data_IF_298739577993
#
_entry.id   IF_298739577993
#
_cell.length_a   1.000
_cell.length_b   1.000
_cell.length_c   1.000
_cell.angle_alpha   90.00
_cell.angle_beta   90.00
_cell.angle_gamma   90.00
#
_symmetry.space_group_name_H-M   'P 1'
#
loop_
_entity.id
_entity.type
_entity.pdbx_description
1 polymer ?
#
# COMPACT_ATOMS: atom_id res chain seq x y z
N UNK A 1 -13.15 -36.34 27.10
CA UNK A 1 -13.58 -37.01 25.88
C UNK A 1 -12.66 -35.95 24.87
N UNK A 2 -11.45 -35.31 24.73
CA UNK A 2 -10.98 -34.92 23.34
C UNK A 2 -11.44 -35.20 22.29
N UNK A 3 -12.43 -34.25 21.17
CA UNK A 3 -12.70 -34.33 19.99
C UNK A 3 -11.48 -34.57 18.94
N UNK A 4 -11.29 -35.38 19.01
CA UNK A 4 -9.86 -36.10 17.90
C UNK A 4 -10.23 -35.55 15.98
N UNK A 5 -11.42 -35.21 15.84
CA UNK A 5 -12.12 -35.13 14.20
C UNK A 5 -11.77 -33.75 13.91
N UNK A 6 -11.79 -32.68 14.78
CA UNK A 6 -11.58 -31.49 14.53
C UNK A 6 -10.26 -31.07 14.37
N UNK A 7 -9.77 -30.91 12.92
CA UNK A 7 -8.64 -30.52 12.44
C UNK A 7 -8.11 -28.96 12.74
N UNK A 8 -7.66 -28.53 13.34
CA UNK A 8 -6.27 -27.16 14.09
C UNK A 8 -6.14 -26.90 13.14
N UNK A 9 -6.59 -26.61 11.94
CA UNK A 9 -5.89 -26.56 10.52
C UNK A 9 -5.52 -24.93 10.44
N UNK A 10 -6.86 -24.17 10.81
CA UNK A 10 -6.05 -22.38 11.19
C UNK A 10 -5.26 -22.06 12.11
N UNK A 11 -5.63 -22.83 12.76
CA UNK A 11 -3.93 -22.38 14.29
C UNK A 11 -2.58 -22.66 13.48
N UNK A 12 -2.85 -24.02 12.54
CA UNK A 12 -1.53 -24.39 12.20
C UNK A 12 -1.17 -23.63 11.29
N UNK A 13 -2.15 -22.89 10.23
CA UNK A 13 -1.46 -21.90 9.04
C UNK A 13 -1.25 -20.84 9.84
N UNK A 14 -1.82 -20.25 11.21
CA UNK A 14 -1.10 -18.94 11.64
C UNK A 14 0.30 -19.17 12.55
N UNK A 15 0.73 -19.95 13.02
CA UNK A 15 1.84 -20.87 13.13
C UNK A 15 2.78 -20.66 12.24
N UNK A 16 2.15 -21.43 11.47
CA UNK A 16 3.20 -21.45 10.26
C UNK A 16 3.69 -19.99 9.65
N UNK A 17 2.40 -19.32 9.33
CA UNK A 17 3.16 -17.73 8.96
C UNK A 17 3.76 -17.12 9.68
N UNK A 18 3.85 -17.11 10.93
CA UNK A 18 4.74 -16.66 11.77
C UNK A 18 6.41 -17.04 11.81
N UNK A 19 6.52 -18.44 11.40
CA UNK A 19 7.98 -19.16 11.42
C UNK A 19 8.04 -18.53 10.34
N UNK A 20 6.83 -18.19 8.81
CA UNK A 20 7.85 -17.72 7.56
C UNK A 20 7.87 -16.32 7.71
N UNK A 21 7.67 -15.43 8.63
CA UNK A 21 8.01 -14.09 8.80
C UNK A 21 9.31 -13.67 9.51
N UNK A 22 9.45 -15.37 10.25
CA UNK A 22 10.76 -15.02 10.97
C UNK A 22 11.84 -15.13 10.03
N UNK A 23 11.32 -16.06 9.46
CA UNK A 23 12.67 -16.46 8.06
C UNK A 23 12.73 -15.42 7.22
N UNK A 24 11.61 -15.00 6.97
CA UNK A 24 12.19 -13.55 6.36
C UNK A 24 13.01 -12.48 6.38
N UNK A 25 12.86 -12.55 8.33
CA UNK A 25 13.36 -11.30 8.63
C UNK A 25 14.76 -11.91 9.33
N UNK A 26 15.49 -13.03 9.46
CA UNK A 26 16.58 -13.35 9.47
C UNK A 26 17.32 -13.11 8.08
N UNK A 27 16.57 -13.74 6.94
CA UNK A 27 17.05 -13.14 5.21
C UNK A 27 17.09 -12.27 4.41
N UNK A 28 16.63 -10.80 5.47
CA UNK A 28 16.88 -9.45 5.53
C UNK A 28 17.97 -9.19 6.12
N UNK A 29 17.89 -9.49 7.34
CA UNK A 29 19.50 -9.17 8.40
C UNK A 29 20.51 -9.60 7.66
N UNK A 30 20.62 -10.72 7.39
CA UNK A 30 21.84 -11.47 5.66
C UNK A 30 21.56 -10.49 5.04
N UNK A 31 20.49 -9.80 4.52
CA UNK A 31 20.89 -9.45 3.28
C UNK A 31 20.70 -10.16 2.23
N UNK A 32 20.30 -11.15 2.26
CA UNK A 32 20.36 -12.36 0.71
C UNK A 32 19.89 -11.80 -0.18
N UNK A 33 19.00 -11.01 -0.32
CA UNK A 33 18.24 -10.67 -2.03
C UNK A 33 18.93 -9.79 -2.68
N UNK A 34 19.79 -8.80 -1.50
CA UNK A 34 20.64 -7.70 -2.60
C UNK A 34 22.18 -8.58 -2.62
N UNK A 35 22.67 -9.46 -2.22
CA UNK A 35 23.97 -10.49 -2.38
C UNK A 35 23.49 -11.43 -3.54
N UNK A 36 22.20 -12.11 -3.83
CA UNK A 36 22.24 -12.49 -4.90
C UNK A 36 21.72 -12.51 -5.85
N UNK A 37 21.79 -11.09 -6.45
CA UNK A 37 21.00 -10.95 -7.04
C UNK A 37 21.94 -11.43 -8.58
N UNK A 38 23.12 -11.48 -8.85
CA UNK A 38 23.48 -12.91 -9.50
C UNK A 38 23.57 -14.42 -9.01
N UNK A 39 23.45 -15.23 -9.78
CA UNK A 39 23.69 -16.81 -8.99
C UNK A 39 25.12 -16.61 -8.47
N UNK A 40 24.96 -16.94 -7.15
CA UNK A 40 26.08 -17.88 -6.11
C UNK A 40 25.61 -19.23 -5.63
N UNK A 41 26.31 -19.73 -5.44
CA UNK A 41 26.43 -21.03 -4.72
C UNK A 41 26.00 -21.01 -2.62
N UNK A 42 26.09 -21.73 -2.38
CA UNK A 42 25.60 -21.53 -0.85
C UNK A 42 27.18 -21.70 -0.13
N UNK A 43 28.00 -22.00 -0.67
CA UNK A 43 29.27 -22.20 0.00
C UNK A 43 29.65 -21.00 -0.32
N UNK A 44 29.86 -20.19 -1.22
CA UNK A 44 30.45 -18.96 -1.49
C UNK A 44 29.68 -17.61 -0.84
N UNK A 45 28.38 -17.69 -0.70
CA UNK A 45 27.39 -17.39 -0.13
C UNK A 45 28.03 -16.87 1.67
N UNK A 46 28.05 -18.20 1.69
CA UNK A 46 28.06 -18.33 3.49
C UNK A 46 29.48 -17.96 3.95
N UNK A 47 30.63 -18.29 2.95
CA UNK A 47 31.65 -17.64 3.69
C UNK A 47 32.09 -16.01 3.38
N UNK A 48 31.17 -15.43 2.40
CA UNK A 48 30.97 -13.90 2.59
C UNK A 48 30.13 -13.23 4.01
N UNK A 49 29.04 -14.19 4.20
CA UNK A 49 28.34 -13.98 5.17
C UNK A 49 29.27 -14.02 6.70
N UNK A 50 30.19 -15.06 6.49
CA UNK A 50 30.64 -16.34 7.97
C UNK A 50 29.34 -16.57 8.84
N UNK A 51 28.73 -17.25 8.11
CA UNK A 51 27.42 -18.43 8.48
C UNK A 51 28.12 -19.51 7.87
N UNK A 52 27.36 -20.36 8.78
CA UNK A 52 27.38 -21.80 8.60
C UNK A 52 26.57 -22.78 7.14
N UNK A 53 27.56 -23.26 6.29
CA UNK A 53 26.68 -23.44 5.11
C UNK A 53 26.27 -24.55 5.25
N UNK A 54 25.93 -25.42 5.62
CA UNK A 54 24.67 -25.67 5.88
C UNK A 54 23.32 -25.56 5.78
N UNK A 55 23.61 -24.76 7.18
CA UNK A 55 22.26 -24.21 7.56
C UNK A 55 22.18 -23.07 7.04
N UNK A 56 22.71 -22.12 6.24
CA UNK A 56 22.17 -21.56 4.99
C UNK A 56 21.81 -22.07 4.00
N UNK A 57 22.17 -22.97 3.36
CA UNK A 57 21.44 -24.15 2.71
C UNK A 57 19.91 -24.36 2.54
N UNK A 58 19.55 -25.02 3.71
CA UNK A 58 18.56 -24.72 4.41
C UNK A 58 17.74 -23.53 4.43
N UNK A 59 18.20 -22.72 4.81
CA UNK A 59 17.51 -21.62 5.14
C UNK A 59 17.30 -20.66 3.15
N UNK A 60 18.05 -21.57 2.42
CA UNK A 60 18.39 -20.68 0.68
C UNK A 60 17.17 -21.43 0.57
N UNK A 61 16.87 -23.02 0.71
CA UNK A 61 16.26 -24.11 0.45
C UNK A 61 14.37 -23.51 0.71
N UNK A 62 14.58 -23.19 2.17
CA UNK A 62 13.04 -22.95 2.31
C UNK A 62 12.74 -21.33 1.58
N UNK A 63 13.76 -20.56 1.15
CA UNK A 63 13.06 -19.62 0.54
C UNK A 63 12.49 -19.63 -0.96
N UNK A 64 13.27 -20.66 -1.32
CA UNK A 64 13.22 -21.17 -2.75
C UNK A 64 11.53 -21.89 -2.99
N UNK A 65 11.32 -22.44 -1.72
CA UNK A 65 9.92 -23.10 -1.57
C UNK A 65 8.96 -21.89 -1.40
N UNK A 66 8.88 -20.65 -0.74
CA UNK A 66 8.01 -19.84 -0.26
C UNK A 66 8.22 -18.91 -1.74
N UNK A 67 8.88 -18.96 -3.20
CA UNK A 67 9.38 -18.48 -4.14
C UNK A 67 9.63 -16.95 -3.75
N UNK A 68 11.07 -16.54 -2.84
CA UNK A 68 11.70 -15.23 -2.69
C UNK A 68 13.01 -15.55 -3.58
N UNK A 69 13.63 -17.04 -3.66
CA UNK A 69 14.76 -17.33 -4.09
C UNK A 69 14.60 -18.51 -5.25
N UNK A 70 14.90 -18.24 -6.58
CA UNK A 70 15.27 -19.32 -7.30
C UNK A 70 16.59 -20.18 -7.31
N UNK A 71 16.26 -21.67 -7.55
CA UNK A 71 17.67 -22.46 -7.35
C UNK A 71 17.77 -23.11 -8.99
N UNK A 72 18.76 -22.67 -9.46
CA UNK A 72 19.81 -23.15 -10.50
C UNK A 72 20.54 -24.05 -10.12
N UNK A 73 20.48 -25.14 -11.01
CA UNK A 73 21.44 -26.43 -11.11
C UNK A 73 22.37 -26.13 -12.37
N UNK A 74 23.44 -26.14 -11.86
CA UNK A 74 23.92 -26.79 -12.73
C UNK A 74 24.77 -27.74 -13.41
N UNK A 75 25.73 -28.13 -14.84
CA UNK A 75 25.26 -29.48 -15.36
C UNK A 75 26.39 -30.47 -14.50
N UNK A 76 27.46 -29.52 -13.88
CA UNK A 76 28.38 -30.06 -13.04
C UNK A 76 27.64 -30.22 -11.35
N UNK A 77 26.71 -30.31 -11.04
CA UNK A 77 25.99 -30.90 -10.13
C UNK A 77 25.66 -29.94 -9.00
N UNK A 78 26.43 -29.06 -9.03
CA UNK A 78 26.39 -27.37 -7.92
C UNK A 78 25.15 -26.91 -8.41
N UNK A 79 24.62 -26.89 -7.44
CA UNK A 79 23.28 -25.89 -7.00
C UNK A 79 23.68 -24.19 -6.66
N UNK A 80 23.44 -23.07 -7.74
CA UNK A 80 23.29 -21.92 -7.54
C UNK A 80 22.19 -21.00 -7.31
N UNK A 81 21.98 -20.20 -6.20
CA UNK A 81 21.27 -19.56 -5.51
C UNK A 81 20.99 -18.17 -6.12
N UNK A 82 19.18 -17.75 -6.43
CA UNK A 82 19.10 -16.29 -7.13
C UNK A 82 17.98 -15.67 -6.37
N UNK A 83 17.85 -14.87 -6.34
CA UNK A 83 16.46 -13.51 -6.13
C UNK A 83 15.91 -13.89 -7.16
N UNK A 84 14.64 -14.10 -6.74
CA UNK A 84 13.36 -14.30 -7.49
C UNK A 84 13.03 -12.81 -7.88
N UNK A 85 12.45 -12.69 -9.01
CA UNK A 85 11.80 -10.68 -9.40
C UNK A 85 11.24 -10.55 -8.67
N UNK A 86 10.46 -10.79 -7.63
CA UNK A 86 9.76 -10.12 -6.87
C UNK A 86 10.41 -10.01 -5.62
N UNK A 87 11.31 -10.66 -5.23
CA UNK A 87 12.51 -10.49 -3.75
C UNK A 87 13.57 -9.67 -4.62
N UNK A 88 13.54 -9.41 -5.86
CA UNK A 88 15.11 -8.59 -5.84
C UNK A 88 14.31 -7.09 -6.30
N UNK A 89 12.75 -7.21 -6.88
CA UNK A 89 12.13 -6.10 -6.54
C UNK A 89 12.10 -5.10 -5.27
N UNK A 90 10.95 -5.88 -4.45
CA UNK A 90 10.78 -5.66 -2.73
C UNK A 90 11.54 -5.51 -1.58
N UNK A 91 12.40 -6.74 -1.66
CA UNK A 91 13.51 -7.19 -0.69
C UNK A 91 15.19 -6.43 -1.25
N UNK A 92 15.36 -6.47 -1.99
CA UNK A 92 17.27 -6.41 -2.02
C UNK A 92 16.76 -4.39 -1.96
N UNK A 93 18.16 -4.18 -1.26
CA UNK A 93 18.23 -2.90 -0.85
C UNK A 93 18.34 -1.90 -1.75
N UNK A 94 18.98 -2.66 -3.25
CA UNK A 94 19.42 -1.64 -4.36
C UNK A 94 18.24 -1.47 -5.24
N UNK A 95 17.00 -2.01 -4.79
CA UNK A 95 15.70 -1.48 -5.66
C UNK A 95 14.90 -0.43 -4.62
N UNK A 96 14.91 0.42 -6.08
CA UNK A 96 13.77 1.71 -5.68
C UNK A 96 12.45 1.40 -4.71
N UNK A 97 11.86 0.13 -4.75
CA UNK A 97 11.17 -0.34 -4.02
C UNK A 97 11.20 -1.12 -2.64
N UNK A 98 12.27 -1.31 -2.37
CA UNK A 98 13.12 -1.90 -1.32
C UNK A 98 12.12 -1.07 0.26
N UNK A 99 11.69 -2.21 0.39
CA UNK A 99 10.30 -1.84 1.65
C UNK A 99 11.00 -1.62 2.75
N UNK A 100 12.16 -1.98 3.19
CA UNK A 100 12.87 -1.50 4.47
C UNK A 100 12.78 -2.75 5.06
N UNK A 101 13.87 -2.66 6.13
CA UNK A 101 14.32 -3.71 7.04
C UNK A 101 13.01 -3.38 8.48
N UNK A 102 13.04 -2.33 8.96
CA UNK A 102 12.21 -1.95 9.38
C UNK A 102 11.16 -2.63 9.61
N UNK A 103 10.21 -2.72 8.71
CA UNK A 103 9.04 -2.92 8.41
C UNK A 103 8.51 -4.74 8.90
N UNK A 104 9.27 -5.38 8.90
CA UNK A 104 9.60 -6.44 9.17
C UNK A 104 9.92 -7.25 10.69
N UNK A 105 10.22 -5.80 11.65
CA UNK A 105 10.27 -5.47 12.93
C UNK A 105 8.99 -6.31 13.88
N UNK A 106 8.57 -6.56 15.02
CA UNK A 106 7.85 -6.90 15.88
C UNK A 106 6.93 -5.41 16.23
N UNK A 107 5.83 -5.70 15.91
CA UNK A 107 4.53 -4.16 15.04
C UNK A 107 4.13 -3.94 16.30
N UNK A 108 3.75 -2.83 16.56
CA UNK A 108 3.02 -2.32 18.14
C UNK A 108 1.31 -3.33 17.95
N UNK A 109 1.14 -3.76 16.56
CA UNK A 109 0.08 -3.84 16.81
C UNK A 109 -0.69 -5.02 17.88
N UNK A 110 -0.56 -5.69 18.57
CA UNK A 110 -0.80 -6.77 19.05
C UNK A 110 -0.97 -5.90 20.58
N UNK A 111 0.11 -5.08 21.13
CA UNK A 111 -0.36 -4.24 22.29
C UNK A 111 -1.68 -2.90 21.94
N UNK A 112 -1.39 -2.57 20.82
CA UNK A 112 -2.24 -1.56 20.58
C UNK A 112 -4.23 -2.49 20.71
N UNK A 113 -4.26 -3.64 19.73
CA UNK A 113 -5.61 -4.52 19.44
C UNK A 113 -5.71 -4.85 21.21
N UNK A 114 -4.88 -5.23 22.17
CA UNK A 114 -4.96 -5.91 23.22
C UNK A 114 -5.24 -4.52 24.60
N UNK A 115 -5.24 -3.28 24.29
CA UNK A 115 -5.50 -2.34 24.69
C UNK A 115 -6.80 -1.40 24.24
N UNK A 116 -6.74 -1.80 23.19
CA UNK A 116 -8.47 -1.50 22.57
C UNK A 116 -9.25 -2.56 22.86
N UNK A 117 -9.36 -3.61 23.21
CA UNK A 117 -9.76 -4.63 23.60
C UNK A 117 -10.45 -4.31 24.71
N UNK A 118 -9.75 -3.81 25.97
CA UNK A 118 -9.80 -3.85 27.34
C UNK A 118 -10.36 -2.36 27.55
N UNK A 119 -9.86 -0.80 26.65
CA UNK A 119 -10.21 0.09 26.74
C UNK A 119 -11.38 0.76 26.11
N UNK A 120 -12.09 -0.21 24.98
CA UNK A 120 -12.69 0.35 24.18
C UNK A 120 -11.90 1.40 23.04
N UNK A 121 -12.65 1.66 21.68
CA UNK A 121 -11.79 1.98 20.61
C UNK A 121 -11.26 3.09 21.03
N UNK A 122 -9.99 4.16 19.99
CA UNK A 122 -10.12 5.63 20.63
C UNK A 122 -11.21 6.45 19.68
N UNK A 123 -11.26 6.87 20.61
CA UNK A 123 -11.90 8.43 20.06
C UNK A 123 -11.35 9.61 19.84
N UNK A 124 -10.03 9.22 19.67
CA UNK A 124 -9.50 10.46 19.21
C UNK A 124 -9.97 11.18 17.54
N UNK A 125 -10.16 12.15 17.82
CA UNK A 125 -9.83 12.74 16.63
C UNK A 125 -8.91 12.70 15.83
N UNK A 126 -8.71 12.24 14.70
CA UNK A 126 -6.94 12.46 13.59
C UNK A 126 -6.96 13.98 13.78
N UNK A 127 -6.45 14.57 14.68
CA UNK A 127 -5.39 15.75 13.94
C UNK A 127 -4.68 16.30 12.94
N UNK A 128 -3.99 16.91 12.13
CA UNK A 128 -3.59 17.39 11.17
C UNK A 128 -2.13 16.72 11.72
N UNK A 129 -1.37 17.01 13.45
CA UNK A 129 -0.79 16.21 13.85
C UNK A 129 0.05 14.98 13.61
N UNK A 130 -1.36 14.02 13.66
CA UNK A 130 -1.03 12.31 13.29
C UNK A 130 -0.48 12.11 12.03
N UNK A 131 -0.70 13.05 11.05
CA UNK A 131 0.30 12.86 10.07
C UNK A 131 1.44 12.97 9.75
N UNK A 132 2.43 12.45 10.51
CA UNK A 132 3.88 12.53 10.76
C UNK A 132 4.29 11.49 9.20
N UNK A 133 6.27 12.22 9.41
CA UNK A 133 6.41 11.76 8.63
C UNK A 133 6.81 9.92 8.34
N UNK A 134 6.75 9.18 9.74
CA UNK A 134 6.26 7.61 9.98
C UNK A 134 5.47 7.11 9.45
N UNK A 135 4.32 7.90 9.55
CA UNK A 135 2.74 7.42 9.39
C UNK A 135 2.87 7.51 7.93
N UNK A 136 3.24 8.78 6.80
CA UNK A 136 3.32 8.76 5.56
C UNK A 136 4.14 7.56 4.80
N UNK A 137 5.15 7.10 6.02
CA UNK A 137 6.49 6.19 5.23
C UNK A 137 5.53 4.95 5.25
N UNK A 138 4.86 4.18 6.77
CA UNK A 138 3.96 2.86 7.14
C UNK A 138 2.85 3.15 5.13
N UNK A 139 2.64 4.17 4.90
CA UNK A 139 1.14 4.06 4.12
C UNK A 139 1.99 4.15 2.76
N UNK A 140 3.05 4.39 2.66
CA UNK A 140 4.01 4.04 1.58
C UNK A 140 4.58 3.19 1.22
N UNK A 141 4.74 1.92 2.42
CA UNK A 141 4.71 0.95 2.24
C UNK A 141 3.36 0.03 1.57
N UNK A 142 2.31 0.43 2.22
CA UNK A 142 1.21 -0.65 2.23
C UNK A 142 0.73 -0.47 0.65
N UNK A 143 0.74 0.91 0.58
CA UNK A 143 0.52 1.33 -1.29
C UNK A 143 2.03 0.64 -2.37
N UNK A 144 2.85 0.23 -2.32
CA UNK A 144 3.91 -0.84 -2.60
C UNK A 144 3.37 -2.14 -2.78
N UNK A 145 3.15 -2.62 -2.10
CA UNK A 145 2.38 -3.71 -1.22
C UNK A 145 1.23 -4.44 -2.44
N UNK A 146 0.81 -3.69 -3.28
CA UNK A 146 -0.10 -4.15 -4.55
C UNK A 146 -1.02 -2.80 -4.28
N UNK A 147 -1.20 -1.55 -3.91
CA UNK A 147 -2.02 -0.37 -3.84
C UNK A 147 -2.14 0.29 -4.92
N UNK A 148 -1.18 0.67 -5.44
CA UNK A 148 -0.64 1.38 -6.71
C UNK A 148 -0.56 0.70 -7.82
N UNK A 149 -0.02 -0.71 -8.22
CA UNK A 149 -0.06 -1.40 -8.73
C UNK A 149 -1.83 -1.69 -9.29
N UNK A 150 -2.35 -1.80 -8.25
CA UNK A 150 -3.83 -2.18 -8.65
C UNK A 150 -4.49 -0.72 -9.15
N UNK A 151 -4.31 0.07 -8.07
CA UNK A 151 -4.98 1.94 -8.74
C UNK A 151 -4.36 2.06 -10.47
N UNK A 152 -3.45 1.56 -10.44
CA UNK A 152 -2.48 1.16 -11.79
C UNK A 152 -3.28 0.95 -13.03
N UNK A 153 -3.57 -0.24 -12.87
CA UNK A 153 -4.12 -1.51 -13.52
C UNK A 153 -5.61 -0.75 -13.81
N UNK A 154 -6.44 -0.73 -12.76
CA UNK A 154 -7.48 -0.66 -13.13
C UNK A 154 -8.02 0.68 -13.37
N UNK A 155 -7.31 2.23 -13.07
CA UNK A 155 -8.00 3.46 -13.47
C UNK A 155 -7.55 3.37 -14.43
N UNK A 156 -8.86 4.00 -15.37
CA UNK A 156 -8.39 4.47 -16.68
C UNK A 156 -8.49 6.35 -16.96
N UNK A 157 -7.39 7.06 -17.14
CA UNK A 157 -7.15 7.85 -17.48
C UNK A 157 -5.81 8.55 -18.97
N UNK A 158 -6.73 7.56 -19.84
CA UNK A 158 -6.26 7.55 -21.30
C UNK A 158 -7.06 8.85 -21.46
N UNK A 159 -6.37 10.02 -22.41
CA UNK A 159 -7.02 11.17 -23.02
C UNK A 159 -6.69 12.22 -21.91
N UNK A 160 -6.77 11.79 -20.17
CA UNK A 160 -6.21 13.19 -19.36
C UNK A 160 -5.06 13.71 -19.23
N UNK A 161 -5.39 15.15 -19.21
CA UNK A 161 -3.81 15.88 -19.00
C UNK A 161 -4.02 16.42 -17.54
N UNK A 162 -4.73 16.95 -16.94
CA UNK A 162 -4.20 17.16 -15.27
C UNK A 162 -5.03 16.23 -14.37
N UNK A 163 -4.44 15.69 -13.42
CA UNK A 163 -4.84 14.61 -12.42
C UNK A 163 -4.69 15.92 -10.98
N UNK A 164 -5.52 16.17 -10.33
CA UNK A 164 -5.50 16.58 -8.57
C UNK A 164 -5.69 15.45 -7.72
N UNK A 165 -4.55 14.86 -6.96
CA UNK A 165 -4.16 13.96 -6.18
C UNK A 165 -4.87 14.45 -4.40
N UNK A 166 -5.98 14.80 -4.03
CA UNK A 166 -5.55 15.31 -3.20
C UNK A 166 -5.62 14.64 -1.58
N UNK A 167 -4.78 14.61 -0.47
CA UNK A 167 -4.56 14.04 0.19
C UNK A 167 -3.25 12.83 -0.13
N UNK A 168 -2.08 13.15 -0.90
CA UNK A 168 -1.85 12.32 -2.10
C UNK A 168 -0.86 11.64 -1.18
N UNK A 169 -0.07 11.87 0.00
CA UNK A 169 0.91 11.29 0.91
C UNK A 169 2.14 11.16 0.36
N UNK A 170 2.38 10.13 0.23
CA UNK A 170 3.66 9.32 -0.12
C UNK A 170 3.43 9.74 -2.29
N UNK A 171 2.57 10.35 -2.81
CA UNK A 171 3.26 10.53 -3.96
C UNK A 171 2.64 9.43 -5.09
N UNK A 172 3.06 8.48 -4.36
CA UNK A 172 2.87 7.52 -5.64
C UNK A 172 1.81 7.16 -6.56
N UNK A 173 1.06 7.29 -5.87
CA UNK A 173 -0.36 6.86 -7.16
C UNK A 173 -0.15 8.40 -8.02
N UNK A 174 0.33 9.17 -8.04
CA UNK A 174 0.40 9.97 -9.05
C UNK A 174 1.48 9.49 -9.71
N UNK A 175 2.65 9.53 -8.88
CA UNK A 175 4.19 9.27 -9.92
C UNK A 175 3.75 8.15 -10.83
N UNK A 176 3.25 6.91 -10.33
CA UNK A 176 3.00 6.13 -11.47
C UNK A 176 1.43 6.01 -12.51
N UNK A 177 0.67 6.90 -12.48
CA UNK A 177 -0.34 7.40 -12.96
C UNK A 177 0.67 8.08 -13.80
N UNK A 178 1.47 9.39 -13.88
CA UNK A 178 2.17 9.70 -14.81
C UNK A 178 2.80 9.00 -15.25
N UNK A 179 3.41 7.93 -15.14
CA UNK A 179 4.73 6.86 -15.66
C UNK A 179 3.71 6.26 -16.96
N UNK A 180 2.26 6.15 -16.41
CA UNK A 180 1.58 4.90 -17.36
C UNK A 180 0.87 5.87 -18.68
N UNK A 181 0.63 6.88 -18.28
CA UNK A 181 -0.10 7.92 -19.12
C UNK A 181 1.38 9.54 -19.20
N UNK A 182 1.57 9.13 -20.46
CA UNK A 182 2.98 10.29 -20.74
C UNK A 182 2.09 11.90 -20.67
N UNK A 183 1.28 11.88 -21.78
CA UNK A 183 0.45 13.15 -21.62
C UNK A 183 0.50 13.73 -19.98
N UNK A 184 -0.12 12.88 -19.27
CA UNK A 184 -1.10 13.22 -17.41
C UNK A 184 0.60 13.74 -16.91
N UNK A 185 -0.32 15.30 -16.37
CA UNK A 185 0.50 15.98 -15.23
C UNK A 185 0.10 15.70 -13.97
N UNK A 186 0.15 15.66 -13.05
CA UNK A 186 0.02 15.54 -11.67
C UNK A 186 0.07 16.75 -10.73
N UNK A 187 -1.00 17.06 -9.57
CA UNK A 187 -0.83 18.01 -8.93
C UNK A 187 -1.39 17.05 -7.35
N UNK A 188 -0.33 17.75 -6.74
CA UNK A 188 -0.72 16.38 -5.07
C UNK A 188 -0.54 17.66 -4.43
N UNK A 189 -1.57 17.42 -3.72
CA UNK A 189 -2.20 18.13 -2.32
C UNK A 189 -2.43 17.71 -0.94
N UNK A 190 -1.53 18.02 -0.30
CA UNK A 190 -1.51 17.84 1.09
C UNK A 190 -0.66 18.27 2.05
N UNK A 191 -0.98 18.15 3.61
CA UNK A 191 -0.09 18.88 4.46
C UNK A 191 0.85 19.39 4.28
N UNK A 192 1.24 20.13 5.15
CA UNK A 192 3.29 20.74 4.61
C UNK A 192 3.52 20.00 5.77
N UNK A 193 3.40 19.32 6.70
CA UNK A 193 4.14 17.92 7.30
C UNK A 193 4.24 16.42 6.67
N UNK A 194 3.50 16.69 5.49
CA UNK A 194 3.47 15.49 4.18
C UNK A 194 4.07 15.59 3.24
N UNK A 195 4.69 16.59 2.79
CA UNK A 195 4.92 16.98 1.28
C UNK A 195 6.66 16.85 1.52
N UNK A 196 7.06 16.14 2.68
CA UNK A 196 8.68 16.23 2.85
C UNK A 196 8.73 14.80 2.32
N UNK A 197 8.11 13.83 2.83
CA UNK A 197 7.97 12.18 1.52
C UNK A 197 7.53 12.31 0.35
N UNK A 198 6.57 13.57 0.09
CA UNK A 198 5.92 13.23 -1.26
C UNK A 198 7.53 13.47 -2.36
N UNK A 199 7.92 14.94 -1.54
CA UNK A 199 8.94 15.64 -2.53
C UNK A 199 10.46 14.73 -2.44
N UNK A 200 10.78 13.69 -1.96
CA UNK A 200 11.55 12.34 -1.60
C UNK A 200 11.23 11.35 -2.63
N UNK A 201 10.22 11.20 -2.81
CA UNK A 201 9.35 10.15 -3.74
C UNK A 201 9.73 10.95 -5.43
N UNK A 202 9.20 12.13 -5.36
CA UNK A 202 9.43 13.12 -6.98
C UNK A 202 10.99 12.52 -7.38
N UNK A 203 11.52 12.98 -6.22
CA UNK A 203 12.92 13.01 -6.43
C UNK A 203 13.38 11.41 -7.39
N UNK A 204 13.18 10.57 -6.22
CA UNK A 204 13.41 9.06 -5.93
C UNK A 204 13.43 8.09 -7.24
N UNK A 205 11.79 8.72 -8.23
CA UNK A 205 11.57 8.45 -8.77
C UNK A 205 11.57 9.07 -10.26
N UNK A 206 12.19 10.19 -10.72
CA UNK A 206 12.31 11.34 -11.58
C UNK A 206 11.12 11.74 -12.23
N UNK A 207 10.39 12.32 -11.07
CA UNK A 207 8.73 12.37 -11.75
C UNK A 207 8.58 14.04 -11.98
N UNK A 208 9.50 14.99 -11.17
CA UNK A 208 9.23 16.34 -11.17
C UNK A 208 9.18 17.17 -12.61
N UNK A 209 9.30 16.60 -13.68
CA UNK A 209 9.07 17.38 -14.61
C UNK A 209 7.38 16.97 -14.91
N UNK A 210 6.78 16.32 -14.11
CA UNK A 210 4.78 15.97 -14.52
C UNK A 210 4.25 15.77 -13.36
N UNK A 211 5.14 15.87 -11.95
CA UNK A 211 4.35 15.82 -10.65
C UNK A 211 4.85 17.07 -9.88
N UNK A 212 3.85 17.93 -9.79
CA UNK A 212 3.79 19.08 -8.33
C UNK A 212 3.11 18.66 -7.86
N UNK A 213 3.65 19.67 -6.33
CA UNK A 213 3.30 19.38 -5.28
C UNK A 213 2.39 20.80 -4.50
N UNK A 214 1.25 21.00 -3.93
CA UNK A 214 1.04 21.89 -2.72
C UNK A 214 0.94 21.77 -1.64
N UNK A 215 1.57 22.21 -0.92
CA UNK A 215 1.35 22.54 0.15
C UNK A 215 0.22 23.03 0.69
N UNK A 216 -0.99 22.49 1.39
CA UNK A 216 -2.16 23.14 1.82
C UNK A 216 -3.22 22.22 2.24
N UNK A 217 -4.25 23.06 3.31
CA UNK A 217 -5.19 22.37 3.37
C UNK A 217 -6.13 22.58 2.13
N UNK A 218 -6.78 21.16 1.64
CA UNK A 218 -7.96 21.37 0.95
C UNK A 218 -9.44 22.51 1.05
N UNK A 219 -9.79 22.77 2.80
CA UNK A 219 -10.68 23.86 2.29
C UNK A 219 -10.25 24.84 2.33
N UNK A 220 -9.07 25.35 2.25
CA UNK A 220 -8.83 26.72 1.73
C UNK A 220 -8.49 26.77 0.44
N UNK A 221 -8.10 25.31 0.01
CA UNK A 221 -7.58 25.31 -1.60
C UNK A 221 -8.01 25.57 -3.23
N UNK A 222 -7.85 26.86 -3.94
CA UNK A 222 -8.38 26.94 -4.60
C UNK A 222 -7.51 27.33 -6.04
N UNK A 223 -7.96 26.33 -6.71
CA UNK A 223 -7.08 25.84 -7.96
C UNK A 223 -7.57 26.98 -9.10
N UNK A 224 -6.75 27.63 -9.71
CA UNK A 224 -6.44 28.80 -11.09
C UNK A 224 -7.45 27.62 -12.21
N UNK A 225 -6.95 26.76 -12.43
CA UNK A 225 -7.60 25.74 -13.92
C UNK A 225 -8.07 24.67 -13.05
N UNK A 226 -8.91 24.14 -13.88
CA UNK A 226 -9.84 23.13 -13.57
C UNK A 226 -9.03 21.43 -14.04
N UNK A 227 -9.36 20.64 -13.46
CA UNK A 227 -8.67 19.47 -13.54
C UNK A 227 -9.30 18.37 -14.31
N UNK A 228 -8.78 17.33 -15.09
CA UNK A 228 -9.85 16.51 -15.96
C UNK A 228 -10.48 15.10 -15.15
N UNK A 229 -9.84 15.10 -13.98
CA UNK A 229 -9.27 13.97 -12.88
C UNK A 229 -9.17 14.47 -11.37
N UNK A 230 -9.68 14.33 -10.41
CA UNK A 230 -9.31 14.17 -8.84
C UNK A 230 -9.45 12.85 -8.71
N UNK A 231 -8.17 12.15 -7.89
CA UNK A 231 -8.02 11.50 -6.85
C UNK A 231 -7.97 11.63 -5.65
N UNK A 232 -8.61 10.15 -5.01
CA UNK A 232 -9.00 10.32 -3.69
C UNK A 232 -8.80 9.31 -3.21
N UNK A 233 -7.43 8.65 -1.88
CA UNK A 233 -7.50 7.24 -1.89
C UNK A 233 -7.47 7.63 -0.06
N UNK A 234 -8.21 6.93 0.66
CA UNK A 234 -8.42 6.82 2.11
C UNK A 234 -8.28 8.14 2.74
N UNK A 235 -8.69 9.65 2.02
CA UNK A 235 -8.75 10.89 2.92
C UNK A 235 -9.68 11.20 3.56
N UNK A 236 -10.38 10.55 3.54
CA UNK A 236 -11.98 10.94 4.30
C UNK A 236 -12.39 10.31 5.65
N UNK A 237 -12.61 10.61 6.83
CA UNK A 237 -12.59 9.68 7.66
C UNK A 237 -14.02 9.87 8.20
N UNK A 238 -14.91 10.71 7.55
CA UNK A 238 -16.43 10.71 8.14
C UNK A 238 -17.25 10.82 6.84
N UNK A 239 -18.41 10.49 6.88
CA UNK A 239 -19.76 10.11 5.70
C UNK A 239 -19.62 11.71 5.57
N UNK A 240 -19.80 12.77 6.21
CA UNK A 240 -20.03 14.18 6.31
C UNK A 240 -19.00 14.86 5.23
N UNK A 241 -17.68 14.52 5.85
CA UNK A 241 -16.60 15.09 5.28
C UNK A 241 -16.43 13.96 3.78
N UNK A 242 -16.62 13.40 3.58
CA UNK A 242 -16.91 12.66 2.24
C UNK A 242 -17.85 13.51 1.39
N UNK A 243 -19.34 13.58 1.47
CA UNK A 243 -19.83 15.01 1.02
C UNK A 243 -18.84 16.55 0.52
N UNK A 244 -18.60 16.47 1.63
CA UNK A 244 -17.87 18.05 1.24
C UNK A 244 -17.15 17.93 0.50
N UNK A 245 -15.66 17.01 0.83
CA UNK A 245 -14.65 16.46 0.22
C UNK A 245 -15.12 16.50 -1.80
N UNK A 246 -16.31 15.71 -1.95
CA UNK A 246 -16.97 15.37 -3.29
C UNK A 246 -17.19 16.80 -3.52
N UNK A 247 -18.48 17.39 -3.10
CA UNK A 247 -18.78 18.60 -3.79
C UNK A 247 -17.61 19.65 -3.75
N UNK A 248 -16.91 19.83 -3.54
CA UNK A 248 -15.88 20.38 -3.51
C UNK A 248 -14.76 19.88 -5.03
N UNK A 249 -14.93 18.66 -4.51
CA UNK A 249 -13.94 18.11 -5.89
C UNK A 249 -14.64 18.33 -7.40
N UNK A 250 -16.03 18.11 -7.09
CA UNK A 250 -16.69 18.25 -8.52
C UNK A 250 -16.67 20.23 -8.83
N UNK A 251 -15.96 20.98 -8.24
CA UNK A 251 -16.66 22.08 -8.64
C UNK A 251 -14.65 22.54 -9.19
N UNK A 252 -13.70 21.85 -8.92
CA UNK A 252 -12.36 21.56 -9.44
C UNK A 252 -11.94 20.95 -10.30
N UNK A 253 -13.10 19.93 -11.14
CA UNK A 253 -13.18 19.22 -12.30
C UNK A 253 -13.95 19.67 -13.60
N UNK A 254 -13.35 19.98 -14.89
CA UNK A 254 -13.68 20.19 -15.81
C UNK A 254 -15.16 19.38 -15.85
N UNK A 255 -15.82 20.14 -17.28
CA UNK A 255 -16.64 19.53 -17.75
C UNK A 255 -16.29 18.03 -18.29
N UNK A 256 -17.05 16.75 -17.74
CA UNK A 256 -16.85 15.34 -18.13
C UNK A 256 -15.84 15.06 -17.58
N UNK A 257 -15.43 15.63 -16.48
CA UNK A 257 -13.83 15.23 -15.49
C UNK A 257 -14.59 14.57 -14.87
N UNK A 258 -13.39 13.73 -14.39
CA UNK A 258 -13.96 12.38 -13.13
C UNK A 258 -13.34 12.21 -11.76
N UNK A 259 -14.24 11.85 -10.83
CA UNK A 259 -13.38 11.42 -9.84
C UNK A 259 -13.11 10.44 -9.17
N UNK A 260 -12.49 9.57 -8.67
CA UNK A 260 -11.75 8.77 -8.37
C UNK A 260 -11.79 8.37 -7.27
N UNK A 261 -12.37 7.62 -6.54
CA UNK A 261 -12.60 7.60 -5.08
C UNK A 261 -11.99 5.92 -4.63
N UNK A 262 -10.76 5.98 -3.95
CA UNK A 262 -10.31 4.64 -3.62
C UNK A 262 -10.04 4.59 -2.13
N UNK A 263 -11.04 3.46 -1.58
CA UNK A 263 -11.21 2.96 -0.09
C UNK A 263 -11.17 1.72 -0.08
N UNK A 264 -10.55 1.51 1.41
CA UNK A 264 -10.95 0.46 2.15
C UNK A 264 -12.45 0.22 2.83
N UNK A 265 -13.01 -0.81 2.62
CA UNK A 265 -14.59 -0.97 2.83
C UNK A 265 -14.87 -1.97 3.88
N UNK A 266 -15.56 -2.05 4.79
CA UNK A 266 -16.04 -3.30 5.77
C UNK A 266 -16.53 -4.01 5.46
N UNK A 267 -17.56 -3.94 3.88
CA UNK A 267 -19.11 -4.65 3.72
C UNK A 267 -17.88 -5.90 2.63
N UNK A 268 -16.75 -5.62 2.69
CA UNK A 268 -16.18 -7.08 1.98
C UNK A 268 -16.02 -8.29 2.86
N UNK A 269 -17.02 -9.50 2.67
CA UNK A 269 -17.66 -10.36 3.46
C UNK A 269 -16.60 -11.78 3.15
N UNK A 270 -15.88 -11.77 2.51
CA UNK A 270 -15.08 -12.96 2.65
C UNK A 270 -13.13 -12.73 2.56
N UNK A 271 -12.51 -12.16 2.93
CA UNK A 271 -11.98 -11.96 3.11
C UNK A 271 -10.66 -11.46 4.40
N UNK A 272 -9.82 -12.38 4.83
CA UNK A 272 -9.24 -12.15 6.15
C UNK A 272 -8.78 -11.16 6.30
N UNK A 273 -8.40 -10.44 5.11
CA UNK A 273 -7.69 -9.05 5.26
C UNK A 273 -8.43 -8.03 5.73
N UNK A 274 -9.50 -7.73 5.18
CA UNK A 274 -10.95 -7.05 5.37
C UNK A 274 -11.17 -7.01 6.64
N UNK A 275 -11.42 -8.10 7.06
CA UNK A 275 -11.95 -8.03 8.56
C UNK A 275 -10.44 -7.61 9.45
N UNK A 276 -9.45 -7.99 8.92
CA UNK A 276 -8.38 -7.18 10.03
C UNK A 276 -8.05 -5.81 10.04
N UNK A 277 -8.27 -5.50 8.31
CA UNK A 277 -8.14 -4.17 8.39
C UNK A 277 -9.47 -3.46 9.22
N UNK A 278 -10.76 -3.88 9.15
CA UNK A 278 -11.85 -3.29 9.76
C UNK A 278 -11.60 -3.30 11.27
N UNK A 279 -11.02 -4.27 11.80
CA UNK A 279 -10.97 -4.75 13.70
C UNK A 279 -10.15 -3.32 13.67
N UNK A 280 -8.72 -2.75 12.71
CA UNK A 280 -7.84 -1.95 13.13
C UNK A 280 -8.16 -0.56 13.22
N UNK A 281 -9.00 -0.50 12.00
CA UNK A 281 -9.97 0.82 11.98
C UNK A 281 -11.05 0.79 12.94
N UNK A 282 -11.57 0.05 13.55
CA UNK A 282 -12.39 0.51 14.52
C UNK A 282 -12.08 0.54 15.69
N UNK A 283 -10.42 -0.04 15.92
CA UNK A 283 -9.93 0.20 17.50
C UNK A 283 -9.24 1.52 17.21
N UNK A 284 -8.92 2.29 16.02
CA UNK A 284 -8.30 3.32 16.31
C UNK A 284 -9.50 4.88 15.84
N UNK A 285 -10.59 4.36 15.49
CA UNK A 285 -11.45 5.33 14.88
C UNK A 285 -12.97 5.11 15.66
N UNK A 286 -13.07 4.45 16.21
CA UNK A 286 -14.53 3.98 17.05
C UNK A 286 -15.19 3.57 15.91
N UNK A 287 -15.16 2.89 14.70
CA UNK A 287 -15.89 2.76 13.62
C UNK A 287 -15.07 1.79 12.18
N UNK A 288 -16.12 1.20 11.56
CA UNK A 288 -15.36 -0.06 10.87
C UNK A 288 -15.21 0.35 9.31
N UNK A 289 -15.24 1.86 9.04
CA UNK A 289 -15.17 2.38 8.02
C UNK A 289 -16.60 2.75 6.89
N UNK A 290 -16.29 2.61 5.71
CA UNK A 290 -17.55 2.92 4.37
C UNK A 290 -18.38 1.61 4.09
N UNK A 291 -19.19 1.60 4.03
CA UNK A 291 -19.30 0.19 2.68
C UNK A 291 -19.69 0.80 1.68
N UNK A 292 -19.23 -0.15 0.84
CA UNK A 292 -19.27 0.06 -0.42
C UNK A 292 -20.44 1.36 -0.98
N UNK A 293 -21.78 0.84 -0.68
CA UNK A 293 -22.75 1.16 -1.13
C UNK A 293 -22.56 2.96 -0.46
N UNK A 294 -22.02 3.11 0.49
CA UNK A 294 -22.12 4.44 1.22
C UNK A 294 -20.79 5.35 0.34
N UNK A 295 -20.12 5.00 -0.33
CA UNK A 295 -19.29 5.66 -1.12
C UNK A 295 -20.04 5.92 -2.95
N UNK A 296 -21.15 5.18 -3.46
CA UNK A 296 -21.31 4.71 -4.24
C UNK A 296 -22.66 6.12 -4.21
N UNK A 297 -23.35 5.59 -3.27
CA UNK A 297 -24.50 6.56 -3.09
C UNK A 297 -23.74 8.09 -2.82
N UNK A 298 -22.81 8.42 -1.93
CA UNK A 298 -22.07 10.05 -1.57
C UNK A 298 -21.87 10.70 -3.28
N UNK A 299 -20.92 9.73 -4.09
CA UNK A 299 -21.53 10.55 -5.25
C UNK A 299 -22.49 11.17 -6.12
N UNK A 300 -23.34 10.00 -6.23
CA UNK A 300 -24.61 10.66 -6.52
C UNK A 300 -25.21 11.60 -6.07
N UNK A 301 -25.62 11.21 -4.58
CA UNK A 301 -25.92 12.74 -4.04
C UNK A 301 -25.30 13.94 -3.89
N UNK A 302 -23.67 13.71 -4.31
CA UNK A 302 -22.92 15.46 -4.77
C UNK A 302 -22.90 15.30 -6.17
N UNK A 303 -23.77 14.69 -7.03
CA UNK A 303 -23.54 15.08 -8.15
C UNK A 303 -23.15 14.67 -9.75
N UNK A 304 -22.55 13.28 -9.25
CA UNK A 304 -21.83 12.69 -9.63
C UNK A 304 -23.03 11.85 -10.94
N UNK A 305 -22.07 11.51 -12.09
CA UNK A 305 -23.09 10.93 -12.94
C UNK A 305 -22.08 9.37 -13.41
N UNK A 306 -22.65 8.50 -14.05
CA UNK A 306 -21.77 7.31 -14.52
C UNK A 306 -21.04 6.59 -13.20
N UNK A 307 -21.88 6.42 -12.05
CA UNK A 307 -21.13 6.10 -10.79
C UNK A 307 -20.76 4.26 -11.36
N UNK A 308 -19.32 4.35 -11.22
CA UNK A 308 -19.12 2.62 -11.41
C UNK A 308 -17.95 2.23 -10.79
N UNK A 309 -18.27 0.81 -10.40
CA UNK A 309 -16.99 0.25 -9.64
C UNK A 309 -16.05 -0.43 -10.41
N UNK A 310 -14.97 0.09 -10.17
CA UNK A 310 -13.84 -0.35 -11.46
C UNK A 310 -12.97 -1.74 -10.60
N UNK A 311 -13.11 -1.53 -9.74
CA UNK A 311 -12.12 -2.61 -8.40
C UNK A 311 -12.75 -2.81 -7.37
N UNK A 312 -12.43 -4.22 -6.98
CA UNK A 312 -12.57 -4.68 -5.99
C UNK A 312 -11.84 -5.76 -5.43
N UNK A 313 -11.23 -5.49 -4.49
CA UNK A 313 -10.42 -6.58 -3.61
C UNK A 313 -9.50 -6.31 -2.73
N UNK A 314 -9.28 -7.44 -1.98
CA UNK A 314 -8.66 -7.29 -0.40
C UNK A 314 -9.07 -6.34 0.40
N UNK A 315 -10.53 -5.83 0.29
CA UNK A 315 -11.34 -5.07 1.17
C UNK A 315 -10.84 -3.69 1.09
N UNK A 316 -10.52 -3.06 -0.21
CA UNK A 316 -10.35 -2.37 -0.92
C UNK A 316 -11.60 -1.48 -2.47
N UNK A 317 -12.07 -0.65 -2.04
CA UNK A 317 -12.75 -0.48 -4.09
C UNK A 317 -12.36 0.81 -4.21
N UNK A 318 -12.73 0.24 -5.42
CA UNK A 318 -12.04 1.58 -6.89
C UNK A 318 -13.85 2.25 -7.15
N UNK A 319 -13.88 3.79 -6.97
CA UNK A 319 -15.22 3.64 -7.83
C UNK A 319 -15.11 5.23 -8.21
N UNK A 320 -15.41 5.24 -9.90
CA UNK A 320 -15.50 6.59 -10.37
C UNK A 320 -17.03 7.04 -10.65
N UNK A 321 -16.72 8.27 -10.76
CA UNK A 321 -17.82 9.21 -10.64
C UNK A 321 -17.67 10.65 -11.92
N UNK A 322 -18.60 10.35 -12.81
CA UNK A 322 -18.78 12.04 -14.06
C UNK A 322 -19.18 13.17 -13.26
N UNK A 323 -18.50 14.19 -13.40
CA UNK A 323 -19.17 15.47 -13.46
C UNK A 323 -19.81 15.92 -14.09
#
# INVERSE_FOLDING_TARGET
MIDIELEPDAIRLILNYRKLFEILKVSLDLDIYTRITSPLTARHLSRSLGVDERFLTYLLEALQRIGLVIRVESDQGSSTYQSAAVARQYLSRESLLYLGQEQFQDGETGKLLERYIKEGPSNEVISADYWTREITKKLELVALLGGVQSAVKHVNLAGRKRLLDIGGGHGLYSIFFTRKYPELRACILDLPQVIEVTNENIKRYNAGERVDVVAGDFHAFRPTRKFDAVFLSNVTPSPDELRLLLTKSRTFLSERGIVILRSFVSDSTLDVWSAVSTLERYARRGRPGFKRADLTTALRDTGFSDVTDVHSAEGVVIVCGTK
#
